data_IF_591345210954
#
_entry.id   IF_591345210954
#
_cell.length_a   1.000
_cell.length_b   1.000
_cell.length_c   1.000
_cell.angle_alpha   90.00
_cell.angle_beta   90.00
_cell.angle_gamma   90.00
#
_symmetry.space_group_name_H-M   'P 1'
#
loop_
_entity.id
_entity.type
_entity.pdbx_description
1 polymer ?
#
# COMPACT_ATOMS: atom_id res chain seq x y z
N UNK A 1 -4.97 7.37 -61.94
CA UNK A 1 -6.32 7.42 -60.82
C UNK A 1 -6.87 8.09 -60.42
N UNK A 2 -8.72 8.22 -60.25
CA UNK A 2 -9.32 9.34 -60.53
C UNK A 2 -9.30 9.66 -59.32
N UNK A 3 -10.23 10.99 -59.44
CA UNK A 3 -9.66 12.30 -58.39
C UNK A 3 -10.65 11.88 -57.07
N UNK A 4 -12.07 11.13 -57.59
CA UNK A 4 -13.23 10.32 -56.95
C UNK A 4 -12.54 9.00 -56.12
N UNK A 5 -11.35 7.93 -56.52
CA UNK A 5 -10.55 7.28 -55.74
C UNK A 5 -9.67 7.84 -54.80
N UNK A 6 -8.93 8.66 -55.16
CA UNK A 6 -8.26 9.32 -53.74
C UNK A 6 -9.06 10.14 -52.78
N UNK A 7 -10.11 10.54 -52.74
CA UNK A 7 -11.08 10.86 -51.98
C UNK A 7 -11.66 9.55 -51.01
N UNK A 8 -11.77 8.97 -51.85
CA UNK A 8 -12.19 7.49 -51.01
C UNK A 8 -11.09 6.40 -50.31
N UNK A 9 -10.26 7.15 -50.50
CA UNK A 9 -8.94 6.37 -49.87
C UNK A 9 -8.48 7.64 -48.20
N UNK A 10 -8.74 8.74 -48.85
CA UNK A 10 -8.51 9.73 -47.77
C UNK A 10 -9.14 9.53 -46.29
N UNK A 11 -10.57 9.25 -46.87
CA UNK A 11 -11.83 9.05 -45.96
C UNK A 11 -11.13 7.69 -45.14
N UNK A 12 -10.94 6.36 -46.05
CA UNK A 12 -10.93 4.97 -45.28
C UNK A 12 -9.64 4.95 -44.25
N UNK A 13 -8.45 6.22 -44.46
CA UNK A 13 -7.06 6.38 -43.66
C UNK A 13 -7.32 6.99 -42.83
N UNK A 14 -8.34 7.83 -42.86
CA UNK A 14 -9.28 9.04 -41.67
C UNK A 14 -9.80 7.97 -40.45
N UNK A 15 -11.05 7.12 -41.28
CA UNK A 15 -11.24 6.42 -40.16
C UNK A 15 -10.32 5.39 -39.55
N UNK A 16 -9.22 4.86 -40.07
CA UNK A 16 -8.34 3.68 -39.21
C UNK A 16 -7.84 4.63 -38.30
N UNK A 17 -7.32 5.83 -38.76
CA UNK A 17 -6.18 7.01 -37.76
C UNK A 17 -7.54 6.54 -36.84
N UNK A 18 -8.11 7.26 -36.60
CA UNK A 18 -9.48 7.19 -35.75
C UNK A 18 -9.97 6.41 -34.74
N UNK A 19 -10.02 4.88 -35.49
CA UNK A 19 -9.78 3.66 -34.69
C UNK A 19 -8.60 3.31 -34.25
N UNK A 20 -7.15 3.08 -34.38
CA UNK A 20 -6.20 3.86 -33.90
C UNK A 20 -6.07 4.36 -32.51
N UNK A 21 -6.37 5.85 -33.08
CA UNK A 21 -6.44 6.74 -31.92
C UNK A 21 -7.20 6.52 -30.52
N UNK A 22 -8.42 5.73 -30.93
CA UNK A 22 -9.22 5.21 -30.39
C UNK A 22 -9.09 4.26 -29.22
N UNK A 23 -8.68 3.25 -29.83
CA UNK A 23 -7.96 1.60 -29.32
C UNK A 23 -6.48 2.07 -28.00
N UNK A 24 -5.42 3.29 -28.45
CA UNK A 24 -4.83 3.54 -27.77
C UNK A 24 -5.31 4.34 -26.27
N UNK A 25 -6.31 5.25 -26.06
CA UNK A 25 -7.03 5.81 -24.94
C UNK A 25 -7.98 4.78 -23.63
N UNK A 26 -8.30 3.70 -24.36
CA UNK A 26 -9.05 2.58 -23.63
C UNK A 26 -7.62 1.80 -23.01
N UNK A 27 -6.27 1.91 -24.13
CA UNK A 27 -5.26 0.81 -23.33
C UNK A 27 -4.92 1.30 -21.80
N UNK A 28 -5.02 2.63 -21.39
CA UNK A 28 -4.33 2.76 -19.91
C UNK A 28 -4.91 3.09 -18.63
N UNK A 29 -5.93 1.87 -18.71
CA UNK A 29 -6.41 1.32 -17.13
C UNK A 29 -5.38 0.51 -15.99
N UNK A 30 -4.43 0.57 -16.58
CA UNK A 30 -3.16 -0.61 -15.80
C UNK A 30 -2.75 -0.44 -14.70
N UNK A 31 -2.07 1.13 -13.96
CA UNK A 31 -1.07 1.55 -13.21
C UNK A 31 -1.76 2.19 -12.33
N UNK A 32 -2.06 1.41 -11.18
CA UNK A 32 -2.69 1.79 -10.08
C UNK A 32 -3.01 1.76 -9.05
N UNK A 33 -2.13 0.11 -9.30
CA UNK A 33 -2.36 -0.70 -8.36
C UNK A 33 -0.62 -0.35 -7.00
N UNK A 34 0.12 0.35 -7.33
CA UNK A 34 1.57 0.50 -6.59
C UNK A 34 1.28 1.18 -5.67
N UNK A 35 0.47 2.30 -5.85
CA UNK A 35 0.09 3.54 -4.20
C UNK A 35 -0.95 3.02 -3.46
N UNK A 36 -1.74 2.06 -4.03
CA UNK A 36 -2.38 1.30 -2.99
C UNK A 36 -1.74 0.56 -2.47
N UNK A 37 -1.58 -0.29 -2.98
CA UNK A 37 -0.67 -1.58 -1.76
C UNK A 37 0.48 -0.76 -1.06
N UNK A 38 1.17 0.33 -1.36
CA UNK A 38 2.47 1.00 -0.93
C UNK A 38 1.49 1.54 0.60
N UNK A 39 0.09 2.28 0.60
CA UNK A 39 -0.50 2.93 1.86
C UNK A 39 -1.27 2.42 2.09
N UNK A 40 -1.27 0.90 1.90
CA UNK A 40 -2.36 -0.34 3.09
C UNK A 40 -0.76 -0.77 3.90
N UNK A 41 0.21 -0.70 3.33
CA UNK A 41 1.37 -1.10 4.24
C UNK A 41 2.10 -0.24 5.02
N UNK A 42 2.09 1.07 4.78
CA UNK A 42 2.17 2.10 5.67
C UNK A 42 0.88 2.56 6.74
N UNK A 43 -0.39 2.51 6.66
CA UNK A 43 -0.81 1.94 7.56
C UNK A 43 -0.48 1.07 8.44
N UNK A 44 -0.47 -0.25 8.21
CA UNK A 44 0.03 -1.53 9.08
C UNK A 44 1.01 -1.11 9.97
N UNK A 45 2.14 -0.71 9.32
CA UNK A 45 3.45 0.33 10.00
C UNK A 45 3.05 0.83 10.49
N UNK A 46 2.21 1.87 10.93
CA UNK A 46 2.22 3.09 11.66
C UNK A 46 1.10 2.30 12.69
N UNK A 47 0.26 1.37 12.51
CA UNK A 47 -0.41 0.37 13.86
C UNK A 47 0.10 -0.48 14.74
N UNK A 48 1.21 -0.98 13.90
CA UNK A 48 2.17 -1.65 14.44
C UNK A 48 3.27 -1.30 15.24
N UNK A 49 3.87 -0.41 15.01
CA UNK A 49 4.47 0.42 15.65
C UNK A 49 4.25 1.91 16.05
N UNK A 50 3.48 2.47 16.94
CA UNK A 50 3.20 3.61 16.74
C UNK A 50 4.57 4.80 17.58
N UNK A 51 4.48 5.86 17.36
CA UNK A 51 5.28 6.72 17.53
C UNK A 51 5.84 6.96 18.94
N UNK A 52 4.97 6.34 19.61
CA UNK A 52 4.26 6.54 21.05
C UNK A 52 3.67 5.84 22.06
N UNK A 53 3.79 4.90 22.80
CA UNK A 53 3.51 4.58 22.93
C UNK A 53 3.67 3.58 24.70
N UNK A 54 2.81 3.49 26.10
CA UNK A 54 3.06 2.59 27.08
C UNK A 54 2.65 1.21 27.27
N UNK A 55 3.11 0.34 27.81
CA UNK A 55 2.69 -0.83 27.68
C UNK A 55 3.45 -1.72 29.26
N UNK A 56 1.66 -2.04 30.11
CA UNK A 56 2.30 -2.73 31.03
C UNK A 56 1.79 -4.28 30.98
N UNK A 57 3.03 -5.29 31.48
CA UNK A 57 3.02 -6.61 31.22
C UNK A 57 3.09 -6.92 32.51
N UNK A 58 2.54 -7.86 32.92
CA UNK A 58 2.21 -8.74 34.07
C UNK A 58 2.83 -10.21 33.57
N UNK A 59 4.10 -10.47 34.00
CA UNK A 59 4.45 -11.96 33.62
C UNK A 59 4.36 -12.70 34.89
N UNK A 60 3.58 -13.64 35.22
CA UNK A 60 3.57 -14.68 36.03
C UNK A 60 3.54 -15.94 35.50
N UNK A 61 4.75 -16.11 36.51
CA UNK A 61 5.26 -17.65 36.16
C UNK A 61 4.79 -18.24 37.20
N UNK A 62 4.01 -19.41 37.27
CA UNK A 62 3.77 -20.64 38.31
C UNK A 62 4.53 -21.60 38.03
N UNK A 63 5.36 -22.51 38.95
CA UNK A 63 6.15 -23.56 39.45
C UNK A 63 4.94 -24.81 39.31
N UNK A 64 5.85 -26.14 39.22
CA UNK A 64 5.42 -27.36 39.40
C UNK A 64 4.70 -27.41 40.98
N UNK A 65 4.80 -26.96 41.54
CA UNK A 65 4.96 -26.87 43.12
C UNK A 65 3.50 -25.93 43.52
N UNK A 66 2.78 -24.95 42.95
CA UNK A 66 2.23 -23.92 42.77
C UNK A 66 2.65 -22.78 43.35
N UNK A 67 4.03 -22.93 43.06
CA UNK A 67 4.75 -21.16 43.42
C UNK A 67 4.56 -19.90 42.84
N UNK A 68 4.24 -18.83 42.74
CA UNK A 68 4.52 -18.20 41.53
C UNK A 68 5.52 -16.85 41.88
N UNK A 69 6.32 -16.58 40.70
CA UNK A 69 6.74 -15.43 40.49
C UNK A 69 6.41 -14.58 39.54
N UNK A 70 6.40 -13.44 39.98
CA UNK A 70 5.46 -12.33 39.21
C UNK A 70 6.85 -11.27 38.77
N UNK A 71 6.22 -10.46 37.63
CA UNK A 71 7.12 -9.90 36.71
C UNK A 71 6.37 -8.86 36.11
N UNK A 72 6.76 -7.55 36.97
CA UNK A 72 6.46 -6.55 36.04
C UNK A 72 7.42 -5.79 35.00
N UNK A 73 6.84 -5.66 33.85
CA UNK A 73 7.56 -4.69 33.02
C UNK A 73 6.19 -3.75 32.74
N UNK A 74 7.54 -2.56 32.73
CA UNK A 74 6.94 -0.98 31.76
C UNK A 74 7.93 -0.56 30.92
N UNK A 75 7.20 -0.56 29.87
CA UNK A 75 7.76 0.00 28.96
C UNK A 75 7.31 1.13 27.81
N UNK A 76 7.91 2.16 28.01
CA UNK A 76 7.14 3.70 27.32
C UNK A 76 8.69 4.15 26.07
N UNK A 77 7.67 4.05 24.85
CA UNK A 77 8.21 4.90 23.76
C UNK A 77 7.72 6.61 23.54
N UNK A 78 8.72 7.35 23.13
CA UNK A 78 8.71 8.71 22.84
C UNK A 78 9.79 8.68 21.55
N UNK A 79 8.84 8.79 20.32
CA UNK A 79 9.78 9.47 19.08
C UNK A 79 10.39 8.06 18.50
N UNK A 80 11.29 7.99 17.64
CA UNK A 80 11.99 7.25 17.15
C UNK A 80 13.04 6.79 17.84
N UNK A 81 13.73 7.48 18.94
CA UNK A 81 15.01 7.43 19.71
C UNK A 81 14.80 6.70 21.24
N UNK A 82 13.39 7.23 21.67
CA UNK A 82 13.40 7.13 23.16
C UNK A 82 12.65 5.88 23.83
N UNK A 83 13.58 4.95 24.18
CA UNK A 83 12.56 3.62 24.61
C UNK A 83 13.11 3.52 26.26
N UNK A 84 12.36 3.19 27.11
CA UNK A 84 12.60 2.86 28.20
C UNK A 84 12.18 1.52 29.03
N UNK A 85 12.50 0.97 29.54
CA UNK A 85 11.89 -0.35 30.22
C UNK A 85 12.56 -0.47 31.49
N UNK A 86 10.68 -0.72 32.50
CA UNK A 86 11.25 -0.95 34.06
C UNK A 86 10.91 -2.40 33.90
#
# INVERSE_FOLDING_TARGET
MNEMSKFRYIKLSNILIFFFVSSVIWAQEGTTNETEGNDILKKVDENLMPVSYESYRKLINEEPDGSKKEFIFFTVKKGKDKIAML
#
